data_IF_378605528215
#
_entry.id   IF_378605528215
#
_cell.length_a   1.000
_cell.length_b   1.000
_cell.length_c   1.000
_cell.angle_alpha   90.00
_cell.angle_beta   90.00
_cell.angle_gamma   90.00
#
_symmetry.space_group_name_H-M   'P 1'
#
loop_
_entity.id
_entity.type
_entity.pdbx_description
1 polymer ?
#
# COMPACT_ATOMS: atom_id res chain seq x y z
N UNK A 1 13.07 -25.06 -30.63
CA UNK A 1 12.91 -25.44 -29.31
C UNK A 1 14.05 -25.33 -28.41
N UNK A 2 13.30 -23.96 -27.90
CA UNK A 2 14.74 -23.22 -26.83
C UNK A 2 14.76 -23.85 -25.58
N UNK A 3 15.92 -24.60 -25.08
CA UNK A 3 16.07 -25.22 -24.03
C UNK A 3 16.44 -23.87 -23.19
N UNK A 4 15.80 -23.43 -22.31
CA UNK A 4 15.94 -22.48 -21.57
C UNK A 4 16.98 -23.00 -20.20
N UNK A 5 18.19 -23.31 -20.19
CA UNK A 5 19.62 -23.49 -19.42
C UNK A 5 19.72 -22.85 -18.41
N UNK A 6 18.51 -23.01 -17.48
CA UNK A 6 18.57 -22.10 -15.62
C UNK A 6 20.12 -22.70 -15.66
N UNK A 7 20.41 -21.35 -14.78
CA UNK A 7 21.82 -21.96 -14.64
C UNK A 7 21.53 -22.64 -13.20
N UNK A 8 22.71 -22.77 -12.90
CA UNK A 8 23.12 -23.57 -11.48
C UNK A 8 22.83 -22.32 -10.46
N UNK A 9 23.38 -21.42 -10.75
CA UNK A 9 23.08 -20.28 -9.85
C UNK A 9 21.71 -19.87 -9.59
N UNK A 10 20.55 -20.11 -10.45
CA UNK A 10 18.97 -20.10 -10.31
C UNK A 10 18.57 -21.07 -9.77
N UNK A 11 18.71 -22.00 -9.92
CA UNK A 11 18.48 -23.25 -9.31
C UNK A 11 18.32 -23.21 -7.53
N UNK A 12 19.79 -23.04 -7.23
CA UNK A 12 20.14 -23.15 -6.24
C UNK A 12 20.05 -21.56 -5.24
N UNK A 13 19.13 -20.16 -6.35
CA UNK A 13 18.40 -19.80 -5.45
C UNK A 13 16.88 -19.51 -5.21
N UNK A 14 16.39 -20.42 -6.10
CA UNK A 14 14.83 -20.84 -6.02
C UNK A 14 14.62 -21.45 -4.92
N UNK A 15 15.55 -22.31 -4.35
CA UNK A 15 15.35 -23.64 -3.63
C UNK A 15 16.07 -23.05 -2.22
N UNK A 16 16.70 -22.46 -1.46
CA UNK A 16 17.18 -21.04 -1.21
C UNK A 16 15.72 -20.44 -0.62
N UNK A 17 15.13 -19.95 -1.39
CA UNK A 17 13.90 -19.06 -1.34
C UNK A 17 12.47 -20.13 -0.70
N UNK A 18 12.24 -21.41 -1.35
CA UNK A 18 11.61 -22.11 -0.69
C UNK A 18 12.03 -23.23 0.70
N UNK A 19 13.52 -22.90 0.44
CA UNK A 19 13.62 -23.56 2.40
C UNK A 19 13.56 -22.13 3.06
N UNK A 20 13.57 -20.89 2.58
CA UNK A 20 13.60 -19.86 3.61
C UNK A 20 11.86 -19.75 4.39
N UNK A 21 11.01 -19.75 3.09
CA UNK A 21 9.38 -19.86 3.43
C UNK A 21 9.05 -20.87 4.56
N UNK A 22 9.82 -22.43 4.03
CA UNK A 22 9.44 -23.37 5.06
C UNK A 22 9.76 -22.92 6.44
N UNK A 23 10.82 -22.78 6.64
CA UNK A 23 11.44 -22.51 7.88
C UNK A 23 10.42 -21.19 8.27
N UNK A 24 10.67 -20.37 8.12
CA UNK A 24 9.37 -19.00 8.66
C UNK A 24 8.28 -19.54 8.48
N UNK A 25 7.21 -20.17 7.83
CA UNK A 25 6.30 -21.11 8.21
C UNK A 25 5.98 -21.94 9.78
N UNK A 26 7.15 -22.34 9.46
CA UNK A 26 7.23 -23.15 11.04
C UNK A 26 7.55 -22.58 12.17
N UNK A 27 8.35 -21.73 11.95
CA UNK A 27 8.85 -20.90 13.00
C UNK A 27 7.54 -19.80 13.62
N UNK A 28 6.78 -19.38 12.70
CA UNK A 28 5.21 -18.79 12.79
C UNK A 28 4.60 -19.61 13.73
N UNK A 29 4.46 -20.89 13.90
CA UNK A 29 3.46 -21.85 14.11
C UNK A 29 3.80 -22.24 15.44
N UNK A 30 5.13 -21.64 15.85
CA UNK A 30 5.89 -21.99 16.72
C UNK A 30 5.47 -20.73 18.09
N UNK A 31 5.19 -19.72 16.89
CA UNK A 31 4.97 -18.54 17.88
C UNK A 31 3.51 -18.78 19.03
N UNK A 32 3.56 -17.63 19.90
CA UNK A 32 2.61 -17.77 20.59
C UNK A 32 1.35 -17.05 20.28
N UNK A 33 1.64 -15.80 19.75
CA UNK A 33 0.52 -15.04 19.13
C UNK A 33 1.36 -14.17 18.10
N UNK A 34 1.24 -13.40 16.68
CA UNK A 34 1.26 -13.15 15.91
C UNK A 34 0.70 -11.72 15.78
N UNK A 35 1.63 -10.55 15.86
CA UNK A 35 0.84 -9.02 15.22
C UNK A 35 1.13 -8.65 14.06
N UNK A 36 -0.08 -8.60 13.34
CA UNK A 36 -0.03 -7.56 11.84
C UNK A 36 -0.55 -6.34 11.59
N UNK A 37 -0.08 -5.19 11.16
CA UNK A 37 -0.23 -4.23 10.70
C UNK A 37 -1.79 -3.99 10.11
N UNK A 38 -2.17 -5.02 9.21
CA UNK A 38 -3.26 -4.83 8.41
C UNK A 38 -3.77 -6.34 8.34
N UNK A 39 -5.21 -6.64 8.16
CA UNK A 39 -5.89 -7.52 8.13
C UNK A 39 -5.83 -7.82 6.58
N UNK A 40 -4.99 -7.77 5.74
CA UNK A 40 -4.24 -7.85 4.32
C UNK A 40 -3.21 -9.02 4.17
N UNK A 41 -2.46 -8.58 5.80
CA UNK A 41 -1.38 -9.19 5.48
C UNK A 41 -1.54 -10.76 6.44
N UNK A 42 -2.80 -10.28 7.44
CA UNK A 42 -3.64 -11.55 8.08
C UNK A 42 -3.55 -11.88 7.14
N UNK A 43 -4.66 -11.69 5.84
CA UNK A 43 -5.24 -12.90 5.14
C UNK A 43 -3.97 -13.58 4.15
N UNK A 44 -2.83 -12.85 4.13
CA UNK A 44 -1.66 -13.41 3.36
C UNK A 44 -0.95 -14.38 3.95
N UNK A 45 -0.76 -14.21 5.35
CA UNK A 45 -0.27 -15.64 6.35
C UNK A 45 -1.36 -16.81 6.22
N UNK A 46 -2.42 -16.39 5.86
CA UNK A 46 -3.27 -17.69 6.42
C UNK A 46 -3.41 -18.12 4.88
N UNK A 47 -3.52 -17.88 3.62
CA UNK A 47 -3.27 -17.74 2.79
C UNK A 47 -1.89 -18.76 2.09
N UNK A 48 -1.02 -18.15 2.43
CA UNK A 48 0.79 -18.17 2.11
C UNK A 48 1.27 -19.37 3.19
N UNK A 49 0.92 -19.27 4.74
CA UNK A 49 1.40 -20.24 5.50
C UNK A 49 0.23 -20.71 6.76
N UNK A 50 -1.24 -20.78 5.88
CA UNK A 50 -1.63 -21.45 6.75
C UNK A 50 -2.34 -21.31 8.09
N UNK A 51 -1.44 -19.77 8.73
CA UNK A 51 -1.72 -19.47 10.21
C UNK A 51 -3.40 -18.32 10.24
N UNK A 52 -3.89 -19.73 10.43
CA UNK A 52 -5.48 -19.16 10.75
C UNK A 52 -5.67 -18.97 12.22
N UNK A 53 -4.89 -19.26 13.16
CA UNK A 53 -5.30 -18.93 14.89
C UNK A 53 -3.80 -17.93 15.37
N UNK A 54 -4.21 -17.28 16.25
CA UNK A 54 -3.41 -16.86 17.17
C UNK A 54 -2.63 -15.14 16.05
N UNK A 55 -3.27 -14.90 15.27
CA UNK A 55 -3.27 -13.72 14.61
C UNK A 55 -4.40 -12.78 14.72
N UNK A 56 -3.61 -11.49 15.30
CA UNK A 56 -4.28 -10.15 15.64
C UNK A 56 -4.19 -9.25 13.94
N UNK A 57 -4.68 -8.48 13.97
CA UNK A 57 -4.22 -7.28 13.57
C UNK A 57 -4.50 -5.73 13.97
N UNK A 58 -3.19 -5.40 14.26
CA UNK A 58 -3.42 -3.98 14.82
C UNK A 58 -3.08 -2.60 13.97
N UNK A 59 -3.52 -2.14 13.66
CA UNK A 59 -3.35 -0.86 12.10
C UNK A 59 -2.68 0.22 13.28
N UNK A 60 -1.48 0.42 12.90
CA UNK A 60 -0.74 1.79 13.15
C UNK A 60 -1.98 3.01 13.53
N UNK A 61 -2.34 3.62 14.87
CA UNK A 61 -3.39 4.00 14.87
C UNK A 61 -2.09 5.53 14.36
N UNK A 62 -2.88 6.32 13.65
CA UNK A 62 -2.44 7.72 13.30
C UNK A 62 -3.09 8.63 14.04
N UNK A 63 -2.60 9.58 15.18
CA UNK A 63 -3.55 10.75 15.31
C UNK A 63 -3.54 11.69 14.11
N UNK A 64 -5.22 11.51 14.22
CA UNK A 64 -6.15 12.83 13.19
C UNK A 64 -6.29 13.97 13.82
N UNK A 65 -6.18 14.25 15.06
CA UNK A 65 -6.37 15.18 15.79
C UNK A 65 -5.28 16.53 14.96
N UNK A 66 -4.62 16.71 14.84
CA UNK A 66 -3.44 17.49 14.17
C UNK A 66 -3.54 18.36 13.41
N UNK A 67 -4.39 17.42 12.06
CA UNK A 67 -4.68 17.44 10.96
C UNK A 67 -6.15 17.23 10.46
N UNK A 68 -7.20 17.57 11.55
CA UNK A 68 -7.98 18.17 11.61
C UNK A 68 -8.11 19.56 11.11
N UNK A 69 -7.85 20.24 11.22
CA UNK A 69 -7.96 21.98 11.37
C UNK A 69 -7.16 22.84 10.36
N UNK A 70 -6.09 21.45 9.32
CA UNK A 70 -5.69 22.27 8.37
C UNK A 70 -6.25 22.74 6.97
N UNK A 71 -6.34 23.84 6.86
CA UNK A 71 -7.03 24.32 5.61
C UNK A 71 -6.52 24.61 4.21
N UNK A 72 -5.10 24.31 4.00
CA UNK A 72 -3.88 24.02 2.91
C UNK A 72 -4.25 25.46 2.15
N UNK A 73 -4.65 26.92 2.89
CA UNK A 73 -4.82 27.62 2.33
C UNK A 73 -3.36 27.92 2.20
N UNK A 74 -2.59 29.00 3.07
CA UNK A 74 -1.24 29.33 2.98
C UNK A 74 -0.31 28.28 2.03
N UNK A 75 -0.66 27.13 2.14
CA UNK A 75 0.57 26.76 1.25
C UNK A 75 -0.31 26.77 -0.28
N UNK A 76 -1.29 26.89 -0.87
CA UNK A 76 -1.51 27.13 -2.25
C UNK A 76 -1.12 28.08 -2.39
N UNK A 77 -1.39 29.47 -1.13
CA UNK A 77 -0.75 30.86 -2.02
C UNK A 77 0.68 30.87 -1.63
N UNK A 78 1.37 30.11 -0.91
CA UNK A 78 2.84 30.25 -1.32
C UNK A 78 3.15 29.58 -2.62
N UNK A 79 2.46 28.38 -3.08
CA UNK A 79 2.91 27.70 -3.99
C UNK A 79 1.95 28.32 -5.64
N UNK A 80 1.22 28.90 -5.20
CA UNK A 80 0.50 29.79 -6.50
C UNK A 80 -0.85 28.73 -7.36
N UNK A 81 -1.33 28.02 -6.53
CA UNK A 81 -1.90 26.69 -7.19
C UNK A 81 -3.39 27.40 -7.07
N UNK A 82 -3.92 28.82 -6.31
CA UNK A 82 -5.33 28.81 -6.83
C UNK A 82 -5.89 27.84 -5.93
N UNK A 83 -6.79 28.36 -7.13
CA UNK A 83 -8.12 26.87 -7.34
C UNK A 83 -8.15 25.55 -7.94
N UNK A 84 -6.65 25.15 -8.11
CA UNK A 84 -6.78 24.32 -9.11
C UNK A 84 -6.43 22.76 -8.27
N UNK A 85 -6.79 21.87 -8.87
CA UNK A 85 -7.07 20.05 -8.13
C UNK A 85 -5.63 19.89 -7.81
N UNK A 86 -5.24 19.67 -6.90
CA UNK A 86 -4.07 19.17 -6.75
C UNK A 86 -4.00 17.55 -6.24
N UNK A 87 -2.91 16.81 -6.54
CA UNK A 87 -2.44 15.62 -6.51
C UNK A 87 -1.37 15.13 -5.33
N UNK A 88 -1.69 14.83 -4.28
CA UNK A 88 -0.66 14.32 -3.44
C UNK A 88 -0.58 13.25 -3.24
N UNK A 89 0.44 12.50 -3.40
CA UNK A 89 1.52 11.41 -3.13
C UNK A 89 2.54 11.54 -1.81
N UNK A 90 2.38 11.39 -0.94
CA UNK A 90 3.16 10.91 0.31
C UNK A 90 3.83 9.36 0.43
N UNK A 91 4.66 8.84 0.50
CA UNK A 91 5.50 8.11 0.46
C UNK A 91 6.96 7.71 0.17
N UNK A 92 8.26 6.68 -0.05
CA UNK A 92 9.19 6.54 -0.03
C UNK A 92 8.88 6.23 -1.47
N UNK A 93 9.70 6.91 -2.50
CA UNK A 93 9.92 6.61 -3.42
C UNK A 93 10.67 5.30 -4.10
N UNK A 94 9.90 4.55 -4.13
CA UNK A 94 10.22 3.13 -5.19
C UNK A 94 9.33 3.05 -5.89
N UNK A 95 9.90 1.35 -7.04
CA UNK A 95 9.51 2.10 -7.97
C UNK A 95 8.11 1.60 -7.89
N UNK A 96 7.43 0.39 -6.64
CA UNK A 96 6.28 -0.38 -6.82
C UNK A 96 4.99 0.72 -6.32
N UNK A 97 5.57 2.46 -5.96
CA UNK A 97 5.05 3.38 -5.22
C UNK A 97 4.67 4.50 -6.74
N UNK A 98 5.62 4.28 -7.22
CA UNK A 98 5.69 5.54 -8.53
C UNK A 98 5.41 4.91 -9.74
N UNK A 99 4.18 5.62 -10.53
CA UNK A 99 3.59 6.03 -11.64
C UNK A 99 3.29 5.72 -13.06
N UNK A 100 3.90 4.35 -12.55
CA UNK A 100 3.26 3.64 -14.06
C UNK A 100 1.85 3.50 -14.42
N UNK A 101 1.00 3.07 -13.07
CA UNK A 101 0.00 3.06 -13.21
C UNK A 101 -1.91 4.00 -12.92
N UNK A 102 -0.83 5.48 -12.85
CA UNK A 102 -1.68 6.57 -12.13
C UNK A 102 -1.57 7.51 -13.33
N UNK A 103 -0.73 7.25 -14.29
CA UNK A 103 -0.63 8.38 -15.79
C UNK A 103 -1.72 7.79 -16.91
N UNK A 104 -2.60 6.65 -16.86
CA UNK A 104 -3.46 6.05 -17.84
C UNK A 104 -4.66 5.78 -16.69
N UNK A 105 -5.08 6.63 -15.82
CA UNK A 105 -6.39 6.66 -15.03
C UNK A 105 -6.61 7.69 -14.54
N UNK A 106 -6.33 8.77 -14.65
CA UNK A 106 -6.88 10.00 -14.84
C UNK A 106 -8.32 9.68 -14.95
N UNK A 107 -9.09 10.05 -14.68
CA UNK A 107 -10.92 9.79 -14.40
C UNK A 107 -11.02 11.14 -15.33
N UNK A 108 -11.92 11.70 -16.37
CA UNK A 108 -12.11 12.97 -16.88
C UNK A 108 -12.64 13.51 -15.85
N UNK A 109 -12.72 15.02 -15.79
CA UNK A 109 -12.69 15.88 -14.86
C UNK A 109 -14.35 15.52 -14.98
N UNK A 110 -14.29 15.20 -13.36
CA UNK A 110 -15.81 15.63 -12.76
C UNK A 110 -16.26 16.72 -13.16
N UNK A 111 -17.81 16.92 -13.66
CA UNK A 111 -18.51 17.67 -13.74
C UNK A 111 -18.70 18.64 -12.55
N UNK A 112 -18.58 20.10 -13.01
CA UNK A 112 -18.95 20.89 -12.07
C UNK A 112 -20.06 21.03 -11.46
N UNK A 113 -20.12 20.49 -10.02
CA UNK A 113 -21.39 20.40 -9.06
C UNK A 113 -22.25 22.13 -8.68
N UNK A 114 -23.23 21.94 -9.60
CA UNK A 114 -23.91 23.10 -9.77
C UNK A 114 -24.38 23.94 -8.74
N UNK A 115 -24.17 25.17 -8.58
CA UNK A 115 -24.32 25.83 -7.54
C UNK A 115 -25.75 26.42 -7.28
N UNK A 116 -26.37 25.74 -6.37
CA UNK A 116 -27.47 26.20 -5.80
C UNK A 116 -27.72 27.51 -5.27
N UNK A 117 -28.18 28.49 -6.58
CA UNK A 117 -29.09 29.78 -6.30
C UNK A 117 -30.26 29.04 -5.27
N UNK A 118 -30.35 29.73 -4.28
CA UNK A 118 -31.40 30.24 -2.95
C UNK A 118 -31.01 31.54 -2.05
N UNK A 119 -30.96 32.52 -3.10
CA UNK A 119 -32.13 33.36 -2.65
C UNK A 119 -32.57 33.85 -1.58
N UNK A 120 -32.38 35.59 -1.34
CA UNK A 120 -32.96 37.10 -1.18
C UNK A 120 -32.68 37.66 -1.95
#
# INVERSE_FOLDING_TARGET
MSIIFQSPQEIVQDFLREAVDLWLGEYMQKCHHIVVPSESMKRQLEEEYGITQQVTAIPTGVDLQPYQQADGNAIRTARGWGNDRVLISVGRLRPEKTGKRSSKRLPAPFPPTRTSASSS
#
